data_IF_144228991091
#
_entry.id   IF_144228991091
#
_cell.length_a   1.000
_cell.length_b   1.000
_cell.length_c   1.000
_cell.angle_alpha   90.00
_cell.angle_beta   90.00
_cell.angle_gamma   90.00
#
_symmetry.space_group_name_H-M   'P 1'
#
loop_
_entity.id
_entity.type
_entity.pdbx_description
1 polymer ?
#
# COMPACT_ATOMS: atom_id res chain seq x y z
N UNK A 1 2.64 24.58 -22.84
CA UNK A 1 2.28 24.39 -21.30
C UNK A 1 1.11 25.56 -21.35
N UNK A 2 0.19 25.28 -20.72
CA UNK A 2 -1.20 25.55 -21.06
C UNK A 2 -0.95 26.84 -19.42
N UNK A 3 -1.58 28.33 -20.04
CA UNK A 3 -1.27 29.52 -18.91
C UNK A 3 -1.81 28.55 -17.73
N UNK A 4 -2.89 28.05 -17.28
CA UNK A 4 -3.53 27.12 -15.89
C UNK A 4 -2.41 26.79 -15.04
N UNK A 5 -1.36 26.21 -15.59
CA UNK A 5 -0.41 25.72 -14.37
C UNK A 5 0.46 26.93 -14.45
N UNK A 6 0.89 28.11 -14.51
CA UNK A 6 1.43 29.10 -14.35
C UNK A 6 1.41 29.37 -12.68
N UNK A 7 0.65 29.71 -12.49
CA UNK A 7 -0.87 30.31 -11.60
C UNK A 7 -0.23 29.77 -10.18
N UNK A 8 -0.82 28.37 -10.35
CA UNK A 8 -0.56 27.45 -8.70
C UNK A 8 1.03 27.41 -8.81
N UNK A 9 2.04 27.50 -9.32
CA UNK A 9 3.71 26.98 -8.75
C UNK A 9 4.29 28.44 -7.96
N UNK A 10 3.66 29.84 -8.01
CA UNK A 10 3.87 30.13 -6.65
C UNK A 10 3.58 29.61 -5.49
N UNK A 11 2.41 28.57 -5.54
CA UNK A 11 2.47 28.05 -3.80
C UNK A 11 3.03 27.10 -3.97
N UNK A 12 3.79 26.42 -4.52
CA UNK A 12 4.70 25.33 -4.60
C UNK A 12 6.05 25.54 -3.21
N UNK A 13 6.50 26.41 -3.94
CA UNK A 13 8.05 26.99 -2.11
C UNK A 13 7.14 27.36 -1.18
N UNK A 14 6.01 27.74 -0.89
CA UNK A 14 5.44 28.30 0.93
C UNK A 14 5.16 26.84 0.75
N UNK A 15 4.11 26.43 0.36
CA UNK A 15 3.49 24.91 0.47
C UNK A 15 4.77 24.28 1.13
N UNK A 16 5.96 23.97 -0.06
CA UNK A 16 7.41 22.87 0.87
C UNK A 16 7.72 23.58 1.96
N UNK A 17 7.98 24.81 2.25
CA UNK A 17 8.52 25.59 3.54
C UNK A 17 7.27 24.90 4.36
N UNK A 18 6.12 25.04 4.51
CA UNK A 18 5.34 24.16 5.37
C UNK A 18 5.82 22.93 5.80
N UNK A 19 6.24 22.20 5.12
CA UNK A 19 7.06 20.69 5.75
C UNK A 19 8.73 20.91 6.73
N UNK A 20 9.24 21.92 6.61
CA UNK A 20 10.63 21.93 7.05
C UNK A 20 9.94 22.54 8.70
N UNK A 21 8.79 23.28 8.87
CA UNK A 21 8.29 23.72 9.84
C UNK A 21 7.57 22.96 10.80
N UNK A 22 7.39 21.88 10.26
CA UNK A 22 6.53 21.16 11.40
C UNK A 22 7.40 19.29 11.46
N UNK A 23 8.90 19.34 10.46
CA UNK A 23 9.92 18.90 11.20
C UNK A 23 9.86 17.01 10.84
N UNK A 24 8.21 16.67 11.22
CA UNK A 24 8.27 15.50 11.54
C UNK A 24 7.15 14.85 9.88
N UNK A 25 6.60 15.89 9.33
CA UNK A 25 6.07 15.87 7.83
C UNK A 25 7.05 15.78 6.72
N UNK A 26 7.79 15.56 6.79
CA UNK A 26 9.29 15.41 5.78
C UNK A 26 8.49 13.76 5.47
N UNK A 27 7.85 13.71 4.50
CA UNK A 27 7.92 12.26 4.08
C UNK A 27 8.99 11.52 2.82
N UNK A 28 10.31 12.68 3.06
CA UNK A 28 11.49 12.23 2.66
C UNK A 28 12.30 11.43 3.71
N UNK A 29 11.85 10.25 3.63
CA UNK A 29 11.61 8.81 4.25
C UNK A 29 12.34 7.90 3.48
N UNK A 30 12.93 6.87 3.39
CA UNK A 30 13.10 6.21 2.35
C UNK A 30 12.57 4.63 2.78
N UNK A 31 11.50 4.86 4.06
CA UNK A 31 11.17 3.42 4.60
C UNK A 31 9.79 3.73 4.03
N UNK A 32 8.74 2.76 3.15
CA UNK A 32 7.51 3.28 2.39
C UNK A 32 6.40 2.42 4.05
N UNK A 33 5.24 3.27 4.27
CA UNK A 33 4.32 3.02 5.03
C UNK A 33 3.83 1.87 4.51
N UNK A 34 2.53 1.28 5.18
CA UNK A 34 1.78 0.10 4.20
C UNK A 34 0.56 1.17 3.32
N UNK A 35 0.41 0.59 2.46
CA UNK A 35 -0.41 1.04 1.12
C UNK A 35 -1.85 1.09 1.30
N UNK A 36 -2.70 2.36 1.76
CA UNK A 36 -3.73 2.40 2.17
C UNK A 36 -4.81 0.96 0.95
N UNK A 37 -4.47 1.61 -0.27
CA UNK A 37 -5.33 1.01 -1.72
C UNK A 37 -4.87 -0.61 -1.41
N UNK A 38 -3.75 -0.82 -1.20
CA UNK A 38 -3.74 -2.79 -0.93
C UNK A 38 -4.28 -3.27 0.61
N UNK A 39 -3.92 -2.30 1.24
CA UNK A 39 -5.29 -2.69 2.48
C UNK A 39 -6.64 -2.67 2.37
N UNK A 40 -6.80 -1.90 1.63
CA UNK A 40 -8.48 -1.88 1.28
C UNK A 40 -8.66 -3.25 0.17
N UNK A 41 -7.86 -3.27 -0.55
CA UNK A 41 -8.04 -4.42 -1.52
C UNK A 41 -7.68 -5.82 -0.73
N UNK A 42 -7.02 -6.25 -0.26
CA UNK A 42 -7.06 -7.42 1.36
C UNK A 42 -8.03 -7.44 1.83
N UNK A 43 -8.43 -6.38 2.30
CA UNK A 43 -10.41 -6.33 3.29
C UNK A 43 -10.98 -7.10 1.96
N UNK A 44 -11.32 -6.77 1.03
CA UNK A 44 -12.60 -6.79 -0.01
C UNK A 44 -11.98 -8.47 -0.67
N UNK A 45 -10.90 -8.86 -0.29
CA UNK A 45 -10.70 -10.35 -0.69
C UNK A 45 -10.87 -11.27 0.67
N UNK A 46 -10.77 -10.44 1.50
CA UNK A 46 -11.24 -11.37 3.11
C UNK A 46 -13.04 -11.28 3.04
N UNK A 47 -13.40 -10.36 2.68
CA UNK A 47 -14.80 -10.21 2.18
C UNK A 47 -15.86 -11.26 1.78
N UNK A 48 -14.80 -11.61 0.18
CA UNK A 48 -14.70 -12.65 -0.81
C UNK A 48 -14.79 -13.83 -0.03
N UNK A 49 -13.73 -14.15 0.36
CA UNK A 49 -13.40 -15.51 1.17
C UNK A 49 -14.34 -16.02 2.46
N UNK A 50 -14.83 -14.78 2.97
CA UNK A 50 -15.95 -15.04 4.28
C UNK A 50 -17.52 -15.67 3.22
N UNK A 51 -17.34 -14.16 2.58
CA UNK A 51 -18.96 -14.66 1.76
C UNK A 51 -18.49 -14.87 0.26
N UNK A 52 -18.33 -16.03 -0.15
CA UNK A 52 -18.21 -16.30 -1.70
C UNK A 52 -19.60 -16.12 -2.56
N UNK A 53 -19.22 -15.20 -3.77
CA UNK A 53 -20.06 -14.56 -4.53
C UNK A 53 -20.59 -13.14 -3.87
N UNK A 54 -19.97 -12.59 -3.32
CA UNK A 54 -20.61 -11.22 -2.62
C UNK A 54 -20.28 -10.14 -3.51
N UNK A 55 -19.06 -10.12 -4.16
CA UNK A 55 -18.39 -9.47 -5.32
C UNK A 55 -19.40 -9.74 -6.71
N UNK A 56 -20.33 -10.71 -6.86
CA UNK A 56 -21.37 -10.96 -8.11
C UNK A 56 -20.49 -12.29 -8.76
N UNK A 57 -19.27 -13.02 -8.12
CA UNK A 57 -18.53 -13.88 -8.86
C UNK A 57 -19.32 -15.60 -8.57
N UNK A 58 -19.89 -15.42 -10.32
CA UNK A 58 -20.55 -17.05 -9.92
C UNK A 58 -19.77 -18.03 -9.93
N UNK A 59 -20.09 -19.00 -9.44
CA UNK A 59 -19.53 -20.79 -9.14
C UNK A 59 -20.72 -21.75 -9.55
N UNK A 60 -20.43 -22.32 -10.44
CA UNK A 60 -21.80 -22.80 -10.80
C UNK A 60 -21.41 -24.57 -10.11
N UNK A 61 -20.63 -24.73 -9.36
CA UNK A 61 -20.02 -26.16 -8.15
C UNK A 61 -19.20 -26.17 -7.06
N UNK A 62 -19.12 -26.94 -6.45
CA UNK A 62 -18.37 -27.26 -5.30
C UNK A 62 -16.73 -27.10 -5.40
N UNK A 63 -16.45 -27.94 -7.49
CA UNK A 63 -15.17 -27.96 -7.45
C UNK A 63 -14.80 -26.55 -7.82
N UNK A 64 -15.27 -25.43 -8.28
CA UNK A 64 -15.32 -23.83 -8.63
C UNK A 64 -14.59 -22.96 -7.31
N UNK A 65 -15.70 -23.43 -6.62
CA UNK A 65 -15.85 -23.01 -4.80
C UNK A 65 -14.27 -23.14 -4.45
N UNK A 66 -13.87 -24.16 -4.53
CA UNK A 66 -12.36 -24.79 -3.94
C UNK A 66 -11.63 -23.62 -4.59
N UNK A 67 -11.54 -23.83 -5.88
CA UNK A 67 -10.20 -22.91 -6.60
C UNK A 67 -10.34 -21.71 -6.37
N UNK A 68 -11.66 -21.01 -5.97
CA UNK A 68 -11.54 -19.82 -6.08
C UNK A 68 -10.93 -19.31 -4.65
N UNK A 69 -11.61 -20.18 -3.56
CA UNK A 69 -11.14 -20.40 -2.28
C UNK A 69 -9.41 -20.64 -1.80
N UNK A 70 -8.73 -21.41 -2.43
CA UNK A 70 -7.51 -21.66 -2.52
C UNK A 70 -6.98 -20.03 -3.57
N UNK A 71 -7.04 -19.59 -4.55
CA UNK A 71 -6.81 -18.14 -5.01
C UNK A 71 -7.33 -17.47 -4.28
N UNK A 72 -8.31 -17.34 -3.31
CA UNK A 72 -8.43 -16.17 -2.71
C UNK A 72 -7.12 -16.50 -1.37
N UNK A 73 -6.92 -17.66 -1.05
CA UNK A 73 -5.67 -17.79 0.60
C UNK A 73 -4.58 -17.21 0.04
N UNK A 74 -4.08 -17.71 -1.32
CA UNK A 74 -3.05 -17.47 -1.43
C UNK A 74 -2.92 -15.83 -1.84
N UNK A 75 -3.58 -15.21 -2.79
CA UNK A 75 -3.39 -13.85 -2.43
C UNK A 75 -3.68 -12.48 -1.61
N UNK A 76 -4.52 -13.10 -0.59
CA UNK A 76 -4.58 -12.97 0.53
C UNK A 76 -3.33 -13.13 1.42
N UNK A 77 -3.04 -14.34 1.48
CA UNK A 77 -1.41 -14.35 2.04
C UNK A 77 -0.32 -13.67 1.78
N UNK A 78 0.07 -13.51 0.60
CA UNK A 78 1.26 -12.87 -0.16
C UNK A 78 0.81 -11.42 -0.12
N UNK A 79 0.07 -10.25 -0.49
CA UNK A 79 0.07 -9.03 0.07
C UNK A 79 0.18 -8.71 0.97
N UNK A 80 -0.98 -9.67 2.06
CA UNK A 80 -0.75 -9.03 3.41
C UNK A 80 0.52 -9.69 3.61
N UNK A 81 1.16 -10.69 3.73
CA UNK A 81 2.76 -10.44 4.13
C UNK A 81 3.47 -9.40 3.79
N UNK A 82 3.30 -8.95 2.49
CA UNK A 82 4.32 -8.22 2.12
C UNK A 82 3.77 -6.44 2.75
N UNK A 83 2.15 -6.50 3.28
CA UNK A 83 2.13 -5.24 3.69
C UNK A 83 2.57 -5.06 5.17
N UNK A 84 2.31 -6.15 5.59
CA UNK A 84 3.28 -6.58 6.93
C UNK A 84 4.23 -6.39 7.52
N UNK A 85 5.63 -7.07 6.20
CA UNK A 85 6.73 -6.48 6.48
C UNK A 85 7.15 -5.01 6.20
N UNK A 86 6.52 -4.39 4.82
CA UNK A 86 6.24 -3.19 5.19
C UNK A 86 6.42 -2.01 6.57
N UNK A 87 5.19 -2.62 7.02
CA UNK A 87 4.73 -1.39 8.32
C UNK A 87 5.96 -2.13 9.63
N UNK A 88 6.28 -3.40 9.67
CA UNK A 88 7.44 -3.92 10.56
C UNK A 88 8.50 -3.20 10.19
N UNK A 89 8.97 -3.00 8.72
CA UNK A 89 10.35 -2.16 8.66
C UNK A 89 10.70 -0.95 8.50
N UNK A 90 9.40 -0.17 8.90
CA UNK A 90 9.15 1.39 8.49
C UNK A 90 9.13 2.05 10.07
N UNK A 91 9.02 0.88 11.01
CA UNK A 91 9.28 0.73 12.99
C UNK A 91 11.17 0.99 12.38
N UNK A 92 11.90 0.46 11.90
CA UNK A 92 12.91 0.28 11.90
C UNK A 92 13.72 -0.07 13.09
N UNK A 93 12.71 -2.01 13.21
CA UNK A 93 13.69 -2.76 14.28
C UNK A 93 15.12 -2.88 14.31
N UNK A 94 15.60 -2.65 13.04
CA UNK A 94 17.06 -3.17 12.91
C UNK A 94 18.19 -1.53 13.31
N UNK A 95 17.38 -1.00 13.37
CA UNK A 95 18.32 0.60 13.57
C UNK A 95 18.92 0.87 12.33
N UNK A 96 18.42 0.34 11.65
CA UNK A 96 19.21 1.00 10.07
C UNK A 96 19.33 2.67 9.89
N UNK A 97 20.62 3.13 9.57
CA UNK A 97 20.57 4.43 8.94
C UNK A 97 19.39 4.97 7.91
N UNK A 98 18.97 6.02 7.73
CA UNK A 98 17.96 6.31 6.67
C UNK A 98 18.24 6.16 5.08
N UNK A 99 19.52 6.21 4.87
CA UNK A 99 20.35 6.09 4.21
C UNK A 99 20.67 4.15 3.35
N UNK A 100 20.07 3.42 3.83
CA UNK A 100 20.02 2.10 4.15
C UNK A 100 18.70 1.55 3.12
N UNK A 101 18.82 0.99 1.79
CA UNK A 101 17.35 1.10 0.89
C UNK A 101 17.35 -0.36 0.53
N UNK A 102 18.73 -1.07 0.73
CA UNK A 102 18.59 -2.34 -0.28
C UNK A 102 17.57 -3.38 -0.25
N UNK A 103 16.47 -3.55 0.89
CA UNK A 103 14.95 -4.10 0.56
C UNK A 103 14.21 -4.25 -0.71
N UNK A 104 14.46 -2.88 -0.75
CA UNK A 104 13.18 -1.98 -1.03
C UNK A 104 12.19 -2.09 -2.40
N UNK A 105 13.28 -1.64 -3.55
CA UNK A 105 13.09 -1.81 -4.97
C UNK A 105 12.16 -2.87 -5.24
N UNK A 106 11.83 -4.04 -4.88
CA UNK A 106 11.73 -4.77 -5.49
C UNK A 106 10.20 -5.66 -4.64
N UNK A 107 9.51 -4.41 -3.71
CA UNK A 107 8.60 -5.00 -2.72
C UNK A 107 7.56 -3.98 -3.05
N UNK A 108 7.23 -2.69 -3.56
CA UNK A 108 6.50 -1.81 -3.92
C UNK A 108 6.57 -2.01 -5.17
#
# INVERSE_FOLDING_TARGET
>A
MDETHADFDRFVDPYMESFERYGQASFISFRPIPSMMEIEAIVEDFMELLFPGRSGRRVMDNSGIREVVASLLTKIGDNLQKQIFVAWYHENPLNLADEFTEPYHNLA
#
